data_IF_059284551315
#
_entry.id   IF_059284551315
#
_cell.length_a   1.000
_cell.length_b   1.000
_cell.length_c   1.000
_cell.angle_alpha   90.00
_cell.angle_beta   90.00
_cell.angle_gamma   90.00
#
_symmetry.space_group_name_H-M   'P 1'
#
loop_
_entity.id
_entity.type
_entity.pdbx_description
1 polymer ?
#
# COMPACT_ATOMS: atom_id res chain seq x y z
N UNK A 1 -7.31 3.24 -4.92
CA UNK A 1 -7.40 3.87 -3.36
C UNK A 1 -8.98 4.61 -3.60
N UNK A 2 -8.96 5.75 -4.67
CA UNK A 2 -10.39 6.27 -4.51
C UNK A 2 -11.83 5.40 -4.67
N UNK A 3 -11.70 4.59 -5.31
CA UNK A 3 -12.41 4.10 -5.67
C UNK A 3 -12.70 2.89 -4.43
N UNK A 4 -11.97 2.29 -3.95
CA UNK A 4 -12.09 1.14 -2.69
C UNK A 4 -12.45 2.30 -1.43
N UNK A 5 -11.80 3.57 -1.12
CA UNK A 5 -12.87 4.58 -0.06
C UNK A 5 -14.18 4.54 -0.40
N UNK A 6 -14.63 5.04 -1.70
CA UNK A 6 -16.06 5.17 -2.11
C UNK A 6 -16.51 3.03 -1.63
N UNK A 7 -16.25 2.48 -2.10
CA UNK A 7 -16.99 1.41 -1.80
C UNK A 7 -17.01 1.25 -0.16
N UNK A 8 -15.64 1.48 0.65
CA UNK A 8 -15.89 1.03 1.80
C UNK A 8 -16.49 1.78 2.76
N UNK A 9 -16.77 3.48 2.22
CA UNK A 9 -17.67 4.24 3.02
C UNK A 9 -19.38 4.02 2.25
N UNK A 10 -19.38 3.38 1.40
CA UNK A 10 -21.11 2.79 1.01
C UNK A 10 -20.95 1.28 2.19
N UNK A 11 -20.70 0.51 2.21
CA UNK A 11 -20.51 -0.70 2.80
C UNK A 11 -20.54 -0.34 4.32
N UNK A 12 -20.08 0.42 4.96
CA UNK A 12 -19.57 0.70 6.55
C UNK A 12 -20.08 1.83 6.93
N UNK A 13 -20.99 2.78 6.13
CA UNK A 13 -21.62 3.59 6.74
C UNK A 13 -20.53 4.92 7.47
N UNK A 14 -19.25 4.39 7.18
CA UNK A 14 -18.49 5.53 7.90
C UNK A 14 -17.17 6.26 7.30
N UNK A 15 -17.20 7.42 7.16
CA UNK A 15 -16.00 8.42 6.51
C UNK A 15 -15.03 7.94 6.33
N UNK A 16 -14.07 7.77 5.39
CA UNK A 16 -12.89 7.19 5.28
C UNK A 16 -11.72 8.29 5.02
N UNK A 17 -10.65 8.91 6.28
CA UNK A 17 -9.78 9.20 5.90
C UNK A 17 -8.66 8.91 4.42
N UNK A 18 -8.06 9.87 3.43
CA UNK A 18 -7.37 9.35 2.65
C UNK A 18 -6.28 10.41 2.63
N UNK A 19 -5.05 9.63 2.77
CA UNK A 19 -3.69 10.78 2.42
C UNK A 19 -2.99 9.99 1.54
N UNK A 20 -2.43 10.93 0.47
CA UNK A 20 -1.07 10.45 0.19
C UNK A 20 0.33 11.28 0.10
N UNK A 21 1.08 10.77 -0.48
CA UNK A 21 2.81 11.12 -0.57
C UNK A 21 3.35 11.08 -1.47
N UNK A 22 3.84 11.68 -2.24
CA UNK A 22 4.94 11.40 -3.70
C UNK A 22 5.58 12.89 -3.34
N UNK A 23 7.09 12.94 -3.73
CA UNK A 23 8.21 14.24 -3.46
C UNK A 23 8.14 14.83 -4.54
N UNK A 24 7.35 13.93 -5.68
CA UNK A 24 7.30 14.53 -6.76
C UNK A 24 5.79 15.04 -7.85
N UNK A 25 4.91 15.29 -6.35
CA UNK A 25 3.57 15.74 -6.84
C UNK A 25 4.03 17.22 -7.01
N UNK A 26 3.21 17.62 -8.25
CA UNK A 26 2.71 18.75 -8.90
C UNK A 26 1.80 19.51 -7.95
N UNK A 27 1.79 20.68 -8.41
CA UNK A 27 0.31 21.49 -8.04
C UNK A 27 -0.47 20.63 -8.44
N UNK A 28 -0.65 20.50 -9.43
CA UNK A 28 -1.60 20.10 -10.55
C UNK A 28 -2.04 18.65 -9.32
N UNK A 29 -1.27 17.80 -8.83
CA UNK A 29 -1.52 16.31 -8.47
C UNK A 29 -2.45 16.54 -7.38
N UNK A 30 -1.60 17.44 -6.55
CA UNK A 30 -2.30 17.77 -5.55
C UNK A 30 -4.03 18.45 -5.45
N UNK A 31 -4.23 18.99 -6.45
CA UNK A 31 -5.70 19.95 -6.99
C UNK A 31 -6.06 18.52 -7.13
N UNK A 32 -5.78 17.57 -8.25
CA UNK A 32 -6.49 16.52 -8.48
C UNK A 32 -6.71 15.79 -7.42
N UNK A 33 -5.54 15.45 -6.38
CA UNK A 33 -6.31 14.31 -5.21
C UNK A 33 -7.15 15.06 -4.32
N UNK A 34 -7.15 16.40 -3.76
CA UNK A 34 -8.13 17.28 -3.02
C UNK A 34 -9.58 16.83 -3.86
N UNK A 35 -9.73 17.39 -5.24
CA UNK A 35 -11.01 16.97 -6.03
C UNK A 35 -11.92 15.60 -5.37
N UNK A 36 -10.92 14.55 -5.22
CA UNK A 36 -11.44 13.34 -4.35
C UNK A 36 -11.39 13.06 -3.46
N UNK A 37 -11.08 13.95 -1.94
CA UNK A 37 -11.10 14.18 -0.91
C UNK A 37 -10.21 13.59 -0.57
N UNK A 38 -8.97 13.41 -1.40
CA UNK A 38 -7.57 12.71 -0.54
C UNK A 38 -6.27 14.33 -0.08
N UNK A 39 -6.23 13.86 1.46
CA UNK A 39 -4.80 15.09 1.20
C UNK A 39 -3.39 14.90 1.07
N UNK A 40 -2.99 15.47 0.66
CA UNK A 40 -1.99 15.20 -0.04
C UNK A 40 -0.42 16.06 1.36
N UNK A 41 -0.02 14.90 1.83
CA UNK A 41 0.74 15.28 3.10
C UNK A 41 2.25 15.81 2.46
N UNK A 42 2.90 16.63 3.20
CA UNK A 42 4.59 16.67 2.60
C UNK A 42 5.33 15.83 3.32
N UNK A 43 6.59 15.11 2.58
CA UNK A 43 7.08 14.14 3.20
C UNK A 43 7.91 14.52 4.33
N UNK A 44 8.19 13.68 5.10
CA UNK A 44 7.42 12.39 5.57
C UNK A 44 6.21 11.84 6.13
N UNK A 45 5.33 12.72 6.53
CA UNK A 45 4.22 12.87 7.20
C UNK A 45 3.15 11.61 6.92
N UNK A 46 3.06 11.29 5.77
CA UNK A 46 2.47 10.28 5.69
C UNK A 46 2.43 8.93 6.59
N UNK A 47 3.81 8.98 6.53
CA UNK A 47 4.33 7.64 7.08
C UNK A 47 4.16 7.65 8.66
N UNK A 48 3.66 8.59 9.36
CA UNK A 48 3.44 9.05 10.57
C UNK A 48 1.68 8.82 10.79
N UNK A 49 1.14 8.26 9.67
CA UNK A 49 -0.78 8.26 9.42
C UNK A 49 -0.33 7.01 9.31
N UNK A 50 0.30 5.61 9.72
CA UNK A 50 0.75 4.23 9.32
C UNK A 50 -0.06 3.68 10.72
N UNK A 51 -0.89 3.30 11.03
CA UNK A 51 -1.48 2.35 11.78
C UNK A 51 -2.31 1.12 11.64
N UNK A 52 -3.07 0.34 12.55
CA UNK A 52 -3.51 -0.93 12.27
C UNK A 52 -4.56 -0.46 11.54
N UNK A 53 -5.31 0.25 11.76
CA UNK A 53 -6.91 0.36 11.47
C UNK A 53 -6.30 1.03 9.98
N UNK A 54 -5.39 1.46 8.93
CA UNK A 54 -4.94 1.85 7.72
C UNK A 54 -5.17 0.76 6.65
N UNK A 55 -5.63 1.02 5.65
CA UNK A 55 -5.39 0.42 4.07
C UNK A 55 -3.96 1.08 3.47
N UNK A 56 -2.50 0.49 3.47
CA UNK A 56 -1.80 0.87 3.00
C UNK A 56 -1.76 0.48 1.50
N UNK A 57 -1.38 1.33 0.52
CA UNK A 57 -1.24 1.47 -0.61
C UNK A 57 -0.06 1.82 -0.79
N UNK A 58 1.14 1.16 -1.77
CA UNK A 58 2.22 1.60 -2.34
C UNK A 58 2.70 0.79 -3.29
N UNK A 59 3.38 1.57 -4.89
CA UNK A 59 3.91 0.79 -5.57
C UNK A 59 5.02 1.39 -6.09
N UNK A 60 6.17 0.64 -6.31
CA UNK A 60 7.36 1.20 -6.19
C UNK A 60 8.21 1.78 -5.47
N UNK A 61 7.94 2.16 -4.21
CA UNK A 61 7.86 2.87 -3.28
C UNK A 61 9.70 3.24 -3.47
N UNK A 62 10.14 4.43 -3.62
CA UNK A 62 11.83 5.14 -3.30
C UNK A 62 12.44 4.66 -2.22
N UNK A 63 11.76 4.35 -0.97
CA UNK A 63 12.43 4.25 0.32
C UNK A 63 11.81 2.90 1.23
N UNK A 64 12.41 2.64 2.24
CA UNK A 64 12.46 0.69 2.50
C UNK A 64 10.87 1.00 3.40
N UNK A 65 10.32 1.42 2.71
CA UNK A 65 8.80 1.56 3.16
C UNK A 65 8.26 0.28 4.13
N UNK A 66 8.22 -1.17 3.18
CA UNK A 66 8.32 -2.19 4.10
C UNK A 66 8.85 -2.36 5.36
N UNK A 67 9.68 -2.24 5.37
CA UNK A 67 10.44 -2.48 6.75
C UNK A 67 10.34 -0.82 7.61
N UNK A 68 9.93 -0.15 7.10
CA UNK A 68 9.21 1.23 8.10
C UNK A 68 7.91 0.41 8.82
N UNK A 69 6.98 0.12 7.86
CA UNK A 69 5.79 -0.63 8.12
C UNK A 69 5.70 -1.58 9.28
N UNK A 70 6.79 -2.29 8.98
CA UNK A 70 6.29 -3.50 9.98
C UNK A 70 7.34 -2.91 11.58
N UNK A 71 8.10 -1.91 11.42
CA UNK A 71 7.80 -1.56 12.61
C UNK A 71 7.13 -0.46 13.29
N UNK A 72 6.32 0.24 12.69
CA UNK A 72 5.18 0.75 12.98
C UNK A 72 4.22 0.28 13.51
N UNK A 73 3.49 -0.69 12.34
CA UNK A 73 1.80 -1.15 12.62
C UNK A 73 1.69 -2.90 11.92
N UNK A 74 0.48 -3.23 12.20
CA UNK A 74 -0.16 -4.20 11.09
C UNK A 74 -1.30 -3.46 10.58
N UNK A 75 -1.45 -2.74 9.66
CA UNK A 75 -2.52 -2.23 8.55
C UNK A 75 -3.21 -3.73 8.71
N UNK A 76 -4.26 -3.02 8.18
CA UNK A 76 -5.79 -3.86 8.10
C UNK A 76 -5.81 -4.56 6.69
N UNK A 77 -5.04 -3.79 5.73
CA UNK A 77 -4.82 -3.92 4.42
C UNK A 77 -3.50 -3.65 4.19
N UNK A 78 -2.78 -4.19 3.33
CA UNK A 78 -1.74 -3.90 2.44
C UNK A 78 -1.79 -4.30 1.37
N UNK A 79 -1.18 -3.16 0.37
CA UNK A 79 -1.24 -3.25 -1.24
C UNK A 79 0.20 -3.32 -2.02
N UNK A 80 0.93 -4.19 -1.63
CA UNK A 80 2.10 -4.00 -2.09
C UNK A 80 2.85 -4.79 -3.53
N UNK A 81 3.88 -4.40 -3.80
CA UNK A 81 4.47 -5.24 -4.55
C UNK A 81 5.05 -6.78 -3.94
N UNK A 82 4.60 -8.53 -4.39
CA UNK A 82 4.72 -8.89 -3.98
C UNK A 82 5.97 -9.13 -2.91
N UNK A 83 6.02 -9.67 -1.95
CA UNK A 83 7.37 -10.12 -0.94
C UNK A 83 7.23 -11.25 -1.30
N UNK A 84 8.68 -12.05 -2.11
CA UNK A 84 9.11 -13.38 -2.03
C UNK A 84 10.45 -13.07 -1.89
N UNK A 85 10.94 -14.46 -1.40
CA UNK A 85 11.87 -14.88 -0.69
C UNK A 85 13.40 -14.39 -1.63
N UNK A 86 12.99 -14.55 -2.74
CA UNK A 86 13.89 -14.77 -3.57
C UNK A 86 14.44 -13.39 -4.97
N UNK A 87 13.53 -12.35 -4.64
CA UNK A 87 13.39 -11.09 -5.33
C UNK A 87 14.87 -10.04 -5.17
N UNK A 88 15.78 -9.86 -6.02
CA UNK A 88 16.49 -8.45 -6.27
C UNK A 88 16.14 -7.24 -6.67
N UNK A 89 14.05 -7.20 -6.11
CA UNK A 89 13.26 -6.56 -6.96
C UNK A 89 13.26 -5.07 -6.11
N UNK A 90 13.98 -4.17 -6.34
CA UNK A 90 13.76 -3.24 -5.57
C UNK A 90 15.12 -2.68 -4.48
N UNK A 91 16.18 -2.17 -4.70
CA UNK A 91 17.49 -1.44 -4.24
C UNK A 91 16.67 -0.60 -2.94
N UNK A 92 15.46 0.22 -2.95
CA UNK A 92 15.17 1.16 -2.08
C UNK A 92 13.97 0.28 -1.51
N UNK A 93 13.48 -0.76 -1.53
CA UNK A 93 12.24 -1.28 -0.93
C UNK A 93 12.66 -2.71 -0.87
N UNK A 94 13.41 -3.30 0.63
CA UNK A 94 13.65 -4.63 0.46
C UNK A 94 12.69 -5.46 0.78
N UNK A 95 12.55 -6.83 0.57
CA UNK A 95 11.92 -7.72 1.20
C UNK A 95 12.73 -8.30 1.98
N UNK A 96 13.30 -7.93 3.37
CA UNK A 96 13.95 -8.15 4.28
C UNK A 96 13.19 -9.33 5.36
N UNK A 97 13.85 -10.00 5.94
CA UNK A 97 13.89 -11.00 7.03
C UNK A 97 12.67 -10.82 7.80
N UNK A 98 12.40 -9.52 7.94
CA UNK A 98 11.86 -9.11 9.38
C UNK A 98 10.06 -8.99 8.27
N UNK A 99 10.21 -8.39 7.13
CA UNK A 99 9.30 -8.24 5.78
C UNK A 99 8.82 -9.53 5.95
N UNK A 100 9.49 -10.73 5.44
CA UNK A 100 8.92 -11.82 5.11
C UNK A 100 8.09 -12.23 6.38
N UNK A 101 9.11 -12.39 7.27
CA UNK A 101 8.43 -13.26 8.55
C UNK A 101 7.17 -12.68 9.11
N UNK A 102 6.85 -11.10 9.08
CA UNK A 102 5.39 -10.41 9.18
C UNK A 102 4.21 -11.12 7.84
N UNK A 103 4.94 -10.63 6.78
CA UNK A 103 3.70 -11.09 5.60
C UNK A 103 3.36 -12.91 6.05
N UNK A 104 4.37 -13.71 5.87
CA UNK A 104 4.34 -15.12 5.94
C UNK A 104 3.56 -15.27 7.23
N UNK A 105 4.33 -15.08 8.22
CA UNK A 105 3.39 -15.69 9.76
C UNK A 105 1.74 -14.99 9.96
N UNK A 106 1.56 -13.44 9.51
CA UNK A 106 0.44 -12.93 9.80
C UNK A 106 -0.70 -12.60 8.58
N UNK A 107 -0.40 -12.84 7.50
CA UNK A 107 -1.29 -12.37 6.45
C UNK A 107 -1.55 -13.65 5.28
N UNK A 108 -2.44 -13.32 4.73
CA UNK A 108 -2.98 -13.85 3.45
C UNK A 108 -2.54 -13.24 2.53
N UNK A 109 -2.41 -13.85 1.07
CA UNK A 109 -1.79 -12.96 0.18
C UNK A 109 -3.12 -13.43 -1.11
N UNK A 110 -3.33 -12.11 -1.56
CA UNK A 110 -4.16 -12.46 -2.79
C UNK A 110 -3.92 -11.52 -3.73
N UNK A 111 -4.09 -11.89 -5.12
CA UNK A 111 -3.07 -11.68 -6.64
C UNK A 111 -4.57 -10.87 -7.01
N UNK A 112 -4.01 -9.92 -7.71
CA UNK A 112 -5.37 -9.11 -8.62
C UNK A 112 -5.10 -10.12 -9.45
N UNK A 113 -6.49 -10.46 -10.27
CA UNK A 113 -6.48 -11.38 -11.62
C UNK A 113 -5.41 -11.28 -12.75
N UNK A 114 -4.54 -11.86 -13.32
CA UNK A 114 -4.15 -11.93 -14.65
C UNK A 114 -3.97 -10.88 -15.56
N UNK A 115 -2.78 -9.90 -14.53
CA UNK A 115 -2.20 -9.04 -15.47
C UNK A 115 -1.29 -9.30 -16.44
N UNK A 116 -0.72 -10.51 -16.17
CA UNK A 116 0.81 -11.42 -16.64
C UNK A 116 0.29 -11.78 -18.18
N UNK A 117 -1.02 -11.83 -18.80
CA UNK A 117 -1.61 -12.40 -19.78
C UNK A 117 -1.48 -11.58 -21.52
N UNK A 118 -1.53 -10.21 -20.94
CA UNK A 118 -1.05 -9.46 -22.07
C UNK A 118 -0.06 -8.29 -22.17
N UNK A 119 0.66 -8.34 -21.19
CA UNK A 119 2.47 -7.85 -21.59
C UNK A 119 2.11 -6.53 -20.87
N UNK A 120 0.64 -5.77 -20.35
CA UNK A 120 0.39 -4.33 -20.74
C UNK A 120 -0.08 -4.04 -18.98
N UNK A 121 0.49 -4.83 -18.21
CA UNK A 121 0.44 -4.06 -16.95
C UNK A 121 0.81 -2.99 -16.30
N UNK A 122 -0.04 -1.94 -15.99
CA UNK A 122 0.74 -0.41 -16.20
C UNK A 122 1.55 -0.03 -15.60
N UNK A 123 2.32 -1.30 -14.40
CA UNK A 123 3.10 -1.10 -13.76
C UNK A 123 4.03 -2.17 -13.62
N UNK A 124 5.19 -1.55 -13.73
CA UNK A 124 6.57 -2.55 -13.15
C UNK A 124 6.49 -3.48 -12.61
N UNK A 125 5.48 -3.25 -11.73
CA UNK A 125 5.18 -3.91 -10.54
C UNK A 125 4.00 -5.23 -10.55
N UNK A 126 4.39 -5.85 -9.14
CA UNK A 126 3.34 -7.23 -9.38
C UNK A 126 2.63 -6.73 -7.87
N UNK A 127 1.86 -5.63 -7.98
CA UNK A 127 0.78 -5.40 -6.93
C UNK A 127 0.02 -6.71 -6.65
N UNK A 128 0.22 -6.73 -5.22
CA UNK A 128 -0.26 -8.08 -4.02
C UNK A 128 -2.04 -7.36 -2.94
N UNK A 129 -2.60 -8.28 -2.39
CA UNK A 129 -3.34 -7.36 -1.70
C UNK A 129 -3.28 -8.44 -0.19
N UNK A 130 -2.55 -7.70 0.45
CA UNK A 130 -2.40 -8.59 1.83
C UNK A 130 -3.00 -8.34 3.28
N UNK A 131 -4.01 -9.45 3.45
CA UNK A 131 -5.41 -8.89 4.55
C UNK A 131 -4.81 -10.14 6.12
N UNK A 132 -4.61 -9.35 7.22
CA UNK A 132 -4.21 -10.18 8.23
C UNK A 132 -5.39 -10.85 8.28
N UNK A 133 -4.20 -12.51 8.78
CA UNK A 133 -5.36 -13.65 8.87
C UNK A 133 -5.47 -13.44 10.49
N UNK A 134 -6.90 -13.87 10.51
CA UNK A 134 -8.00 -13.89 11.21
C UNK A 134 -7.75 -14.89 12.80
N UNK A 135 -7.25 -14.45 13.88
CA UNK A 135 -6.66 -15.20 15.18
C UNK A 135 -8.02 -16.00 15.61
N UNK A 136 -7.68 -17.70 15.13
CA UNK A 136 -9.35 -18.28 15.72
C UNK A 136 -9.49 -18.17 17.47
#
# INVERSE_FOLDING_TARGET
MISIKGYIEEITDKKIKCYAQDPHYTAVDTWALAGHGCEVLDDPRALLEIDDNCILFSCCPALPLKDITVGLARPAMIIWDSVVAKSHHGCHNPNSTHVQNMIYNEYDCYRFWDLHYTGLAPFRSDPVVYIPRQVE
#
